data_IF_434710898584
#
_entry.id   IF_434710898584
#
_cell.length_a   1.000
_cell.length_b   1.000
_cell.length_c   1.000
_cell.angle_alpha   90.00
_cell.angle_beta   90.00
_cell.angle_gamma   90.00
#
_symmetry.space_group_name_H-M   'P 1'
#
loop_
_entity.id
_entity.type
_entity.pdbx_description
1 polymer ?
#
# COMPACT_ATOMS: atom_id res chain seq x y z
N UNK A 1 7.84 7.37 29.97
CA UNK A 1 7.36 6.99 28.90
C UNK A 1 6.63 6.47 28.04
N UNK A 2 5.14 6.89 28.26
CA UNK A 2 4.20 5.70 28.18
C UNK A 2 3.80 5.24 26.71
N UNK A 3 3.28 4.29 26.11
CA UNK A 3 2.74 3.44 25.21
C UNK A 3 1.94 4.37 24.59
N UNK A 4 2.14 4.97 23.72
CA UNK A 4 1.58 6.05 22.79
C UNK A 4 1.85 6.35 21.29
N UNK A 5 2.49 5.27 20.78
CA UNK A 5 2.63 4.84 19.39
C UNK A 5 2.28 3.86 18.30
N UNK A 6 0.71 3.69 18.56
CA UNK A 6 0.15 3.00 17.46
C UNK A 6 -1.31 3.71 17.06
N UNK A 7 -0.66 4.13 15.57
CA UNK A 7 -1.70 4.42 14.87
C UNK A 7 -3.04 5.58 15.39
N UNK A 8 -2.57 6.70 14.66
CA UNK A 8 -3.71 7.91 14.53
C UNK A 8 -4.23 7.48 13.22
N UNK A 9 -5.44 7.32 13.57
CA UNK A 9 -6.45 6.08 12.34
C UNK A 9 -6.72 7.07 11.17
N UNK A 10 -5.52 6.28 9.78
CA UNK A 10 -5.95 6.53 8.45
C UNK A 10 -7.60 6.28 8.14
N UNK A 11 -8.43 5.85 9.13
CA UNK A 11 -9.91 5.27 8.76
C UNK A 11 -9.79 3.98 8.24
N UNK A 12 -8.32 2.99 8.28
CA UNK A 12 -8.06 1.74 8.45
C UNK A 12 -8.03 1.12 9.96
N UNK A 13 -8.76 -0.03 10.28
CA UNK A 13 -8.52 -0.27 11.77
C UNK A 13 -7.16 -0.79 12.27
N UNK A 14 -6.37 -1.45 11.41
CA UNK A 14 -5.04 -1.63 11.39
C UNK A 14 -3.81 -0.96 10.89
N UNK A 15 -3.43 -0.19 11.05
CA UNK A 15 -2.20 0.45 9.67
C UNK A 15 -0.76 -0.04 10.71
N UNK A 16 0.10 -0.41 10.11
CA UNK A 16 1.24 -0.36 10.31
C UNK A 16 2.17 0.78 9.42
N UNK A 17 3.06 1.19 10.37
CA UNK A 17 4.16 2.34 10.05
C UNK A 17 4.93 1.72 8.57
N UNK A 18 5.07 2.98 7.17
CA UNK A 18 5.76 3.12 6.24
C UNK A 18 7.18 2.81 6.07
N UNK A 19 7.68 2.72 7.29
CA UNK A 19 9.38 1.72 7.56
C UNK A 19 9.31 1.04 7.48
N UNK A 20 7.98 -0.18 8.10
CA UNK A 20 8.13 -1.55 8.02
C UNK A 20 8.17 -2.38 6.81
N UNK A 21 7.43 -2.04 5.59
CA UNK A 21 7.59 -2.16 4.12
C UNK A 21 8.60 -1.66 3.53
N UNK A 22 9.25 -0.22 3.80
CA UNK A 22 10.23 0.25 3.16
C UNK A 22 11.35 -0.89 3.31
N UNK A 23 11.54 -1.15 4.87
CA UNK A 23 13.09 -1.88 5.36
C UNK A 23 13.04 -3.10 3.87
N UNK A 24 12.00 -4.27 3.93
CA UNK A 24 11.30 -5.31 3.49
C UNK A 24 11.90 -5.29 2.29
N UNK A 25 11.39 -4.13 1.22
CA UNK A 25 11.54 -3.75 -0.30
C UNK A 25 13.09 -3.24 -0.42
N UNK A 26 14.24 -2.52 0.34
CA UNK A 26 15.24 -2.69 0.54
C UNK A 26 16.30 -3.77 0.76
N UNK A 27 15.61 -4.97 1.54
CA UNK A 27 16.33 -5.73 1.83
C UNK A 27 16.17 -7.17 0.45
N UNK A 28 14.85 -6.94 0.19
CA UNK A 28 14.65 -8.57 -1.20
C UNK A 28 14.15 -7.81 -2.25
N UNK A 29 14.22 -6.70 -2.72
CA UNK A 29 14.10 -6.30 -4.25
C UNK A 29 14.83 -5.15 -4.81
N UNK A 30 14.90 -5.17 -5.92
CA UNK A 30 15.88 -4.26 -6.85
C UNK A 30 15.06 -3.27 -7.37
N UNK A 31 15.35 -1.54 -7.67
CA UNK A 31 15.14 -0.75 -8.25
C UNK A 31 14.02 -1.38 -9.43
N UNK A 32 13.02 -0.91 -9.69
CA UNK A 32 12.03 -1.52 -10.58
C UNK A 32 11.66 -2.92 -10.61
N UNK A 33 11.80 -3.46 -9.55
CA UNK A 33 10.97 -4.48 -9.39
C UNK A 33 9.44 -4.59 -9.33
N UNK A 34 9.05 -5.45 -9.04
CA UNK A 34 7.56 -5.42 -8.70
C UNK A 34 7.34 -5.79 -7.18
N UNK A 35 6.67 -5.14 -6.54
CA UNK A 35 6.18 -5.13 -5.29
C UNK A 35 4.68 -5.67 -5.43
N UNK A 36 4.33 -6.99 -4.98
CA UNK A 36 3.17 -7.42 -4.66
C UNK A 36 2.39 -7.45 -3.47
N UNK A 37 1.15 -6.97 -3.11
CA UNK A 37 0.79 -6.64 -1.71
C UNK A 37 -1.29 -7.01 -2.13
N UNK A 38 -1.34 -8.30 -1.70
CA UNK A 38 -2.57 -9.16 -2.04
C UNK A 38 -3.59 -8.78 -0.97
N UNK A 39 -3.09 -7.49 -0.02
CA UNK A 39 -4.32 -7.28 0.98
C UNK A 39 -3.66 -5.95 0.94
N UNK A 40 -3.73 -4.91 0.22
CA UNK A 40 -2.96 -3.69 0.78
C UNK A 40 -3.99 -3.04 1.29
N UNK A 41 -5.22 -2.70 2.27
CA UNK A 41 -6.07 -1.81 2.78
C UNK A 41 -5.33 -0.80 1.96
N UNK A 42 -5.36 0.35 2.81
CA UNK A 42 -5.19 1.59 2.83
C UNK A 42 -4.01 2.04 1.73
N UNK A 43 -2.74 1.00 1.54
CA UNK A 43 -2.09 1.14 0.32
C UNK A 43 -0.72 1.09 1.07
N UNK A 44 -0.54 1.14 2.48
CA UNK A 44 0.87 1.59 3.08
C UNK A 44 2.12 0.87 2.34
N UNK A 45 2.58 -0.46 1.81
CA UNK A 45 3.14 -1.31 1.31
C UNK A 45 3.70 -0.71 -0.17
N UNK A 46 2.47 -0.27 -0.94
CA UNK A 46 2.50 0.08 -2.49
C UNK A 46 3.18 1.60 -2.62
N UNK A 47 2.68 2.10 -1.51
CA UNK A 47 3.04 3.88 -1.38
C UNK A 47 4.78 3.59 -0.88
N UNK A 48 5.29 2.84 -0.08
CA UNK A 48 6.85 2.49 0.29
C UNK A 48 7.22 2.11 -1.09
N UNK A 49 6.58 0.96 -1.84
CA UNK A 49 7.80 0.52 -2.95
C UNK A 49 7.67 1.19 -3.81
N UNK A 50 6.83 2.60 -4.20
CA UNK A 50 6.52 3.83 -5.23
C UNK A 50 8.20 4.68 -4.59
N UNK A 51 7.94 4.97 -3.72
CA UNK A 51 8.73 6.25 -2.86
C UNK A 51 10.56 5.38 -3.02
N UNK A 52 10.51 4.45 -2.92
CA UNK A 52 11.40 3.58 -3.44
C UNK A 52 12.27 3.24 -4.65
N UNK A 53 11.41 3.61 -5.71
CA UNK A 53 11.55 3.45 -7.48
C UNK A 53 11.27 1.78 -7.88
N UNK A 54 10.21 1.02 -7.07
CA UNK A 54 9.77 0.37 -7.31
C UNK A 54 8.13 0.37 -7.90
N UNK A 55 7.90 -0.84 -8.63
CA UNK A 55 6.75 -1.01 -9.22
C UNK A 55 5.55 -1.64 -7.91
N UNK A 56 4.33 -1.63 -7.88
CA UNK A 56 3.65 -1.98 -7.10
C UNK A 56 2.53 -2.84 -7.63
N UNK A 57 2.03 -3.69 -7.45
CA UNK A 57 0.46 -4.04 -7.42
C UNK A 57 0.23 -4.69 -6.19
N UNK A 58 -1.48 -3.85 -6.07
CA UNK A 58 -2.12 -3.89 -5.22
C UNK A 58 -3.66 -4.41 -4.72
N UNK A 59 -4.13 -5.38 -4.50
CA UNK A 59 -5.26 -5.88 -4.27
C UNK A 59 -5.59 -5.66 -2.87
N UNK A 60 -7.06 -5.30 -2.88
CA UNK A 60 -8.06 -5.14 -1.46
C UNK A 60 -9.11 -5.66 -2.06
N UNK A 61 -10.28 -6.36 -1.05
CA UNK A 61 -11.56 -7.02 -1.29
C UNK A 61 -12.72 -5.39 -0.85
N UNK A 62 -11.86 -4.86 0.03
CA UNK A 62 -12.98 -3.41 0.49
C UNK A 62 -12.90 -2.15 -0.49
N UNK A 63 -13.60 -1.64 -1.49
CA UNK A 63 -13.60 -0.75 -2.41
C UNK A 63 -12.98 0.52 -2.03
N UNK A 64 -13.64 0.49 -0.33
CA UNK A 64 -13.19 2.27 -0.16
C UNK A 64 -11.50 2.15 0.38
N UNK A 65 -10.91 0.91 0.82
CA UNK A 65 -9.45 0.99 0.96
C UNK A 65 -8.71 1.28 -0.30
N UNK A 66 -9.30 0.80 -1.46
CA UNK A 66 -8.77 0.67 -2.71
C UNK A 66 -9.28 2.37 -3.32
N UNK A 67 -10.08 2.80 -3.02
CA UNK A 67 -9.99 4.69 -3.26
C UNK A 67 -8.95 5.36 -2.33
N UNK A 68 -9.39 4.97 -1.06
CA UNK A 68 -8.26 5.66 -0.08
C UNK A 68 -6.72 5.27 -1.01
N UNK A 69 -5.86 4.06 -1.05
CA UNK A 69 -4.88 3.69 -1.36
C UNK A 69 -4.50 4.70 -2.64
N UNK A 70 -5.53 4.35 -4.00
CA UNK A 70 -5.54 5.04 -4.73
C UNK A 70 -4.87 6.79 -4.58
N UNK A 71 -5.84 7.46 -3.48
CA UNK A 71 -6.09 8.74 -3.63
C UNK A 71 -4.54 9.09 -2.82
N UNK A 72 -3.77 8.14 -1.68
CA UNK A 72 -2.98 8.45 -1.12
C UNK A 72 -1.42 8.20 -2.12
N UNK A 73 -1.38 7.51 -3.20
CA UNK A 73 -0.57 7.42 -3.67
C UNK A 73 -0.97 8.59 -4.78
N UNK A 74 -1.34 8.75 -5.30
CA UNK A 74 -2.13 10.13 -6.51
C UNK A 74 -1.12 10.95 -6.07
N UNK A 75 -1.17 11.31 -4.52
CA UNK A 75 -0.58 12.49 -3.94
C UNK A 75 1.03 12.31 -4.34
N UNK A 76 1.90 10.90 -4.72
CA UNK A 76 3.18 11.08 -4.80
C UNK A 76 3.64 10.71 -5.96
N UNK A 77 2.74 10.60 -6.75
CA UNK A 77 2.95 10.06 -8.36
C UNK A 77 1.43 10.50 -9.41
N UNK A 78 2.21 11.21 -10.77
CA UNK A 78 1.12 10.99 -11.27
C UNK A 78 0.54 10.04 -12.71
N UNK A 79 1.78 9.19 -12.10
CA UNK A 79 1.58 7.81 -12.86
C UNK A 79 1.05 6.49 -12.11
N UNK A 80 -0.51 6.40 -11.93
CA UNK A 80 -0.93 5.09 -11.05
C UNK A 80 -1.44 3.91 -12.25
N UNK A 81 -0.24 3.08 -11.52
CA UNK A 81 -0.87 1.71 -12.24
C UNK A 81 -1.01 0.91 -12.00
N UNK A 82 -2.20 -0.11 -11.68
CA UNK A 82 -2.45 -1.39 -11.59
C UNK A 82 -2.86 -1.34 -10.25
N UNK A 83 -3.93 -1.11 -9.81
CA UNK A 83 -4.96 -1.75 -8.78
C UNK A 83 -5.84 -1.87 -9.71
N UNK A 84 -5.98 -3.65 -9.22
CA UNK A 84 -6.93 -4.30 -10.35
C UNK A 84 -8.14 -4.62 -8.70
N UNK A 85 -9.56 -4.21 -8.81
CA UNK A 85 -10.09 -4.79 -7.93
C UNK A 85 -10.61 -6.33 -8.20
N UNK A 86 -10.31 -6.96 -7.34
CA UNK A 86 -10.64 -8.76 -7.80
C UNK A 86 -12.55 -8.42 -8.18
N UNK A 87 -12.92 -8.63 -9.22
CA UNK A 87 -13.42 -8.88 -9.88
C UNK A 87 -14.14 -10.35 -9.12
N UNK A 88 -14.88 -10.46 -8.44
CA UNK A 88 -15.40 -11.37 -7.40
C UNK A 88 -16.82 -11.62 -8.54
N UNK A 89 -16.04 -12.44 -9.80
CA UNK A 89 -17.45 -13.20 -10.30
C UNK A 89 -18.14 -14.33 -9.45
N UNK A 90 -19.16 -14.19 -9.55
CA UNK A 90 -19.93 -14.84 -8.65
C UNK A 90 -19.63 -15.59 -7.56
N UNK A 91 -20.60 -14.55 -6.60
CA UNK A 91 -21.40 -15.64 -5.86
C UNK A 91 -22.52 -14.81 -5.12
#
# INVERSE_FOLDING_TARGET
MGPKDFGESIGHPAPFPEELPHRLIQLYSFEKDVVLDPFCGSGTACLAALKDGRHYIGYDIEPEYVELANRRIKAHSSISRIFVPILMSGR
#
